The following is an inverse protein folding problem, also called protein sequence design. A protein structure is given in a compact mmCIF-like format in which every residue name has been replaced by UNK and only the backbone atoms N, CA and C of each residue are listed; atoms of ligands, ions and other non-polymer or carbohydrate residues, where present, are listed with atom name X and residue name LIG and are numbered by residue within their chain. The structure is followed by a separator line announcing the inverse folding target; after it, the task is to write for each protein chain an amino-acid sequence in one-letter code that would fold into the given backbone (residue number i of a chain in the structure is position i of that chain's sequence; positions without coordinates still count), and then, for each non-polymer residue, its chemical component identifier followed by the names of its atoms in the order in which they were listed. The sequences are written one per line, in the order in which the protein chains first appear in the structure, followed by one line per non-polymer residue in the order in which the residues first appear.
data_IF_871932801086
#
_entry.id   IF_871932801086
#
_cell.length_a   1.000
_cell.length_b   1.000
_cell.length_c   1.000
_cell.angle_alpha   90.00
_cell.angle_beta   90.00
_cell.angle_gamma   90.00
#
_symmetry.space_group_name_H-M   'P 1'
#
loop_
_entity.id
_entity.type
_entity.pdbx_description
1 polymer ?
#
# COMPACT_ATOMS: atom_id res chain seq x y z
N UNK A 1 29.77 -10.24 28.45
CA UNK A 1 28.48 -10.59 28.63
C UNK A 1 27.71 -8.89 28.23
N UNK A 2 27.66 -8.20 27.53
CA UNK A 2 26.59 -6.64 27.50
C UNK A 2 25.30 -6.83 28.33
N UNK A 3 24.88 -6.62 29.49
CA UNK A 3 23.35 -6.21 29.83
C UNK A 3 22.86 -5.16 29.20
N UNK A 4 22.19 -5.11 28.21
CA UNK A 4 21.10 -3.91 27.49
C UNK A 4 19.94 -4.21 28.65
N UNK A 5 20.36 -3.66 30.12
CA UNK A 5 19.27 -3.11 30.75
C UNK A 5 18.31 -2.20 30.34
N UNK A 6 17.72 -2.23 29.60
CA UNK A 6 16.37 -0.59 28.91
C UNK A 6 15.58 -0.82 29.69
N UNK A 7 15.48 0.41 30.46
CA UNK A 7 13.90 0.40 31.80
C UNK A 7 13.41 1.27 30.04
N UNK A 8 12.30 0.48 29.74
CA UNK A 8 11.21 1.45 28.47
C UNK A 8 10.04 1.66 30.18
N UNK A 9 9.48 3.15 29.95
CA UNK A 9 8.49 3.54 30.56
C UNK A 9 7.21 3.99 29.04
N UNK A 10 6.12 3.41 29.36
CA UNK A 10 5.03 3.87 28.99
C UNK A 10 4.55 5.45 29.69
N UNK A 11 4.68 6.03 28.46
CA UNK A 11 3.63 7.81 29.33
C UNK A 11 2.94 8.24 28.03
N UNK A 12 1.59 8.54 28.62
CA UNK A 12 0.42 9.45 28.10
C UNK A 12 0.69 10.25 27.44
N UNK A 13 1.36 10.87 26.24
CA UNK A 13 1.53 12.60 25.75
C UNK A 13 0.19 12.96 25.47
N UNK A 14 -0.43 14.42 26.24
CA UNK A 14 -1.25 15.30 25.55
C UNK A 14 -0.77 15.92 24.08
N UNK A 15 -1.03 15.63 23.16
CA UNK A 15 -0.74 16.55 21.95
C UNK A 15 -2.79 17.25 22.08
N UNK A 16 -2.41 19.05 21.85
CA UNK A 16 -3.40 19.91 22.11
C UNK A 16 -3.26 20.30 19.95
N UNK A 17 -4.24 20.05 19.76
CA UNK A 17 -4.90 20.37 18.25
C UNK A 17 -5.39 21.72 18.10
N UNK A 18 -5.73 22.65 17.34
CA UNK A 18 -5.74 24.02 17.33
C UNK A 18 -7.11 23.49 16.18
N UNK A 19 -8.06 24.23 16.42
CA UNK A 19 -9.08 23.81 15.31
C UNK A 19 -9.69 25.08 15.34
N UNK A 20 -10.22 25.38 13.98
CA UNK A 20 -11.07 26.36 13.67
C UNK A 20 -12.74 26.30 13.60
N UNK A 21 -13.11 26.74 14.32
CA UNK A 21 -14.53 26.90 14.21
C UNK A 21 -15.31 27.48 13.19
N UNK A 22 -16.06 27.29 12.30
CA UNK A 22 -16.99 28.38 11.57
C UNK A 22 -18.46 27.60 11.37
N UNK A 23 -19.42 28.83 11.19
CA UNK A 23 -20.61 28.71 11.01
C UNK A 23 -21.29 29.38 10.06
N UNK A 24 -21.71 29.58 8.31
CA UNK A 24 -22.10 30.00 7.93
C UNK A 24 -23.68 31.10 8.46
N UNK A 25 -23.70 32.16 7.96
CA UNK A 25 -25.15 32.82 8.93
C UNK A 25 -26.42 31.82 8.11
N UNK A 26 -27.13 32.04 9.04
CA UNK A 26 -28.79 31.62 9.02
C UNK A 26 -29.62 30.26 9.73
N UNK A 27 -30.63 30.35 9.62
CA UNK A 27 -30.75 29.01 10.65
C UNK A 27 -30.60 27.79 10.01
N UNK A 28 -30.84 26.80 11.31
CA UNK A 28 -30.15 25.34 10.97
C UNK A 28 -29.35 25.47 10.21
N UNK A 29 -28.01 26.32 10.33
CA UNK A 29 -26.74 25.92 9.65
C UNK A 29 -25.74 24.76 10.50
N UNK A 30 -25.02 24.03 9.83
CA UNK A 30 -24.15 23.17 10.56
C UNK A 30 -23.07 24.01 10.81
N UNK A 31 -21.84 23.53 11.95
CA UNK A 31 -20.88 24.01 12.38
C UNK A 31 -20.03 23.35 11.88
N UNK A 32 -19.27 23.75 11.23
CA UNK A 32 -17.91 23.01 10.66
C UNK A 32 -16.60 23.66 11.66
N UNK A 33 -15.73 22.54 11.57
CA UNK A 33 -14.87 22.24 12.65
C UNK A 33 -13.78 22.14 11.52
N UNK A 34 -12.44 22.29 11.59
CA UNK A 34 -11.52 22.17 10.38
C UNK A 34 -10.05 21.98 11.36
N UNK A 35 -9.24 21.19 11.21
CA UNK A 35 -7.81 21.59 11.38
C UNK A 35 -6.62 20.67 10.59
N UNK A 36 -5.88 21.22 10.37
CA UNK A 36 -4.63 21.37 8.60
C UNK A 36 -5.98 20.49 7.90
N UNK A 37 -5.58 19.23 7.57
CA UNK A 37 -6.71 18.43 6.90
C UNK A 37 -7.77 17.62 7.51
N UNK A 38 -7.85 17.66 8.37
CA UNK A 38 -9.15 17.32 9.23
C UNK A 38 -9.99 18.25 8.89
N UNK A 39 -11.27 17.86 8.90
CA UNK A 39 -12.77 18.32 9.12
C UNK A 39 -13.72 17.93 9.40
N UNK A 40 -14.68 18.18 9.86
CA UNK A 40 -16.02 17.74 10.51
C UNK A 40 -17.02 18.42 10.27
N UNK A 41 -18.12 18.16 10.62
CA UNK A 41 -19.70 19.07 10.50
C UNK A 41 -20.39 18.98 11.60
N UNK A 42 -21.37 19.37 12.33
CA UNK A 42 -22.28 19.33 13.19
C UNK A 42 -23.48 19.89 13.42
N UNK A 43 -24.61 19.80 14.27
CA UNK A 43 -25.42 20.79 14.31
C UNK A 43 -25.72 21.73 15.72
N UNK A 44 -24.38 21.03 16.41
CA UNK A 44 -23.73 22.29 17.32
C UNK A 44 -22.18 22.13 17.40
N UNK A 45 -21.75 23.03 17.87
CA UNK A 45 -20.30 23.48 17.94
C UNK A 45 -19.20 21.90 18.17
N UNK A 46 -20.26 21.84 19.83
CA UNK A 46 -19.88 20.45 20.11
C UNK A 46 -19.48 19.53 19.56
N UNK A 47 -20.80 18.93 18.90
CA UNK A 47 -21.01 17.88 17.53
C UNK A 47 -19.65 17.96 16.65
N UNK A 48 -19.81 19.17 16.08
CA UNK A 48 -18.65 19.32 15.11
C UNK A 48 -16.79 18.49 15.50
N UNK A 49 -17.01 19.65 17.24
CA UNK A 49 -15.53 19.26 17.82
C UNK A 49 -15.52 17.38 18.23
N UNK A 50 -16.80 17.13 18.59
CA UNK A 50 -16.70 15.58 18.79
C UNK A 50 -16.61 14.56 17.50
N UNK A 51 -17.28 14.59 16.52
CA UNK A 51 -16.93 14.15 15.21
C UNK A 51 -15.33 14.35 14.84
N UNK A 52 -14.64 16.04 14.82
CA UNK A 52 -13.19 15.93 14.54
C UNK A 52 -12.43 15.36 15.00
N UNK A 53 -12.62 15.44 16.34
CA UNK A 53 -11.97 14.33 17.10
C UNK A 53 -11.52 13.28 17.12
N UNK A 54 -12.56 12.67 17.20
CA UNK A 54 -13.06 11.25 16.37
C UNK A 54 -12.54 10.81 15.12
N UNK A 55 -12.53 11.40 14.28
CA UNK A 55 -11.61 11.52 12.99
C UNK A 55 -10.39 11.25 12.94
N UNK A 56 -9.56 12.56 14.08
CA UNK A 56 -8.09 12.49 14.34
C UNK A 56 -8.07 11.42 15.00
N UNK A 57 -8.83 10.60 16.14
CA UNK A 57 -8.55 9.13 16.76
C UNK A 57 -8.54 7.87 15.81
N UNK A 58 -9.28 7.71 15.03
CA UNK A 58 -9.49 6.59 14.15
C UNK A 58 -8.19 6.85 13.24
N UNK A 59 -7.45 7.89 12.39
CA UNK A 59 -7.07 8.36 12.27
C UNK A 59 -4.85 7.94 12.61
N UNK A 60 -5.11 8.81 13.78
CA UNK A 60 -4.03 7.69 15.09
C UNK A 60 -4.33 6.71 15.07
N UNK A 61 -4.98 5.65 14.85
CA UNK A 61 -5.33 5.05 15.74
C UNK A 61 -4.30 3.66 14.32
N UNK A 62 -4.62 4.40 13.09
CA UNK A 62 -4.02 3.70 11.87
C UNK A 62 -2.78 4.10 11.59
N UNK A 63 -2.57 4.88 11.79
CA UNK A 63 -1.11 6.25 11.27
C UNK A 63 0.31 4.95 11.89
N UNK A 64 1.27 5.17 10.55
CA UNK A 64 2.22 4.94 11.09
C UNK A 64 3.10 6.15 10.09
N UNK A 65 4.09 5.96 10.81
CA UNK A 65 5.00 6.79 9.73
C UNK A 65 5.47 6.66 8.50
N UNK A 66 4.96 7.34 7.27
CA UNK A 66 5.61 6.75 6.03
C UNK A 66 7.16 6.10 5.94
N UNK A 67 7.39 4.56 5.61
CA UNK A 67 8.23 4.19 4.73
C UNK A 67 8.29 4.39 3.67
N UNK A 68 9.63 4.66 3.60
CA UNK A 68 9.83 5.22 1.95
C UNK A 68 10.50 3.33 1.53
N UNK A 69 9.50 2.70 0.30
CA UNK A 69 9.77 1.65 -0.17
C UNK A 69 10.79 1.78 -1.69
N UNK A 70 12.11 0.92 -1.46
CA UNK A 70 12.47 1.12 -2.81
C UNK A 70 12.90 0.05 -3.50
N UNK A 71 12.83 -0.01 -4.91
CA UNK A 71 12.84 -1.32 -5.56
C UNK A 71 13.31 -0.64 -7.53
N UNK A 72 14.08 -1.64 -7.62
CA UNK A 72 15.08 -1.62 -8.80
C UNK A 72 14.83 0.24 -9.59
N UNK A 73 14.98 1.39 -8.85
CA UNK A 73 15.01 2.52 -9.00
C UNK A 73 13.82 3.50 -8.91
N UNK A 74 12.91 2.48 -8.31
CA UNK A 74 11.13 2.72 -7.97
C UNK A 74 11.15 3.42 -6.51
N UNK A 75 10.70 4.09 -6.33
CA UNK A 75 9.86 4.65 -5.43
C UNK A 75 9.09 4.68 -4.56
N UNK A 76 8.37 4.15 -3.64
CA UNK A 76 6.52 3.92 -3.29
C UNK A 76 6.29 4.61 -1.73
N UNK A 77 5.54 5.30 -1.84
CA UNK A 77 4.83 5.64 -0.19
C UNK A 77 4.08 5.15 -0.14
N UNK A 78 3.75 4.64 1.27
CA UNK A 78 2.44 4.51 1.43
C UNK A 78 1.68 5.57 2.14
N UNK A 79 0.45 6.19 1.74
CA UNK A 79 -0.19 7.35 2.50
C UNK A 79 -1.69 6.73 2.94
N UNK A 80 -2.16 7.19 3.84
CA UNK A 80 -3.38 6.99 4.65
C UNK A 80 -4.15 8.19 4.68
N UNK A 81 -4.70 8.17 2.91
CA UNK A 81 -5.55 9.05 3.08
C UNK A 81 -7.48 9.63 3.66
N UNK A 82 -7.40 10.76 4.07
CA UNK A 82 -8.74 11.26 4.33
C UNK A 82 -9.29 11.57 3.32
N UNK A 83 -10.49 10.74 3.06
CA UNK A 83 -10.80 11.15 1.63
C UNK A 83 -11.36 12.11 1.47
N UNK A 84 -12.16 13.24 0.47
CA UNK A 84 -13.13 14.21 0.88
C UNK A 84 -14.41 14.19 2.22
N UNK A 85 -14.96 12.45 2.38
CA UNK A 85 -16.14 12.42 3.13
C UNK A 85 -14.70 11.78 4.24
N UNK A 86 -15.65 12.34 5.41
CA UNK A 86 -15.05 12.17 6.76
C UNK A 86 -14.92 10.86 7.44
N UNK A 87 -15.91 10.01 6.65
CA UNK A 87 -16.15 8.30 7.29
C UNK A 87 -15.12 7.34 6.57
N UNK A 88 -14.43 8.18 5.45
CA UNK A 88 -13.87 7.25 4.14
C UNK A 88 -11.84 7.37 4.94
N UNK A 89 -11.31 6.73 5.67
CA UNK A 89 -9.95 6.65 5.70
C UNK A 89 -9.91 5.41 4.54
N UNK A 90 -8.87 5.69 3.42
CA UNK A 90 -8.51 5.23 2.27
C UNK A 90 -6.80 4.47 2.07
N UNK A 91 -6.00 4.31 2.15
CA UNK A 91 -4.97 3.45 1.91
C UNK A 91 -4.89 3.90 0.39
N UNK A 92 -3.71 4.82 0.03
CA UNK A 92 -3.17 5.27 -1.06
C UNK A 92 -1.66 5.46 -1.23
N UNK A 93 -1.01 4.57 -2.56
CA UNK A 93 0.21 4.34 -2.29
C UNK A 93 0.87 5.57 -4.16
N UNK A 94 1.28 5.21 -3.36
CA UNK A 94 2.40 6.74 -5.37
C UNK A 94 3.73 6.04 -4.98
N UNK A 95 3.44 5.48 -6.34
CA UNK A 95 5.01 5.38 -7.32
C UNK A 95 5.63 6.21 -7.90
N UNK A 96 6.59 6.80 -7.89
CA UNK A 96 7.41 7.03 -8.34
C UNK A 96 8.10 6.33 -9.29
N UNK A 97 8.46 6.75 -10.80
CA UNK A 97 9.04 5.55 -11.68
C UNK A 97 10.47 6.63 -12.05
N UNK A 98 11.52 6.15 -12.25
CA UNK A 98 13.12 6.65 -12.32
C UNK A 98 12.69 7.92 -13.12
N UNK A 99 12.18 7.65 -14.43
CA UNK A 99 11.80 8.80 -14.84
C UNK A 99 10.75 10.50 -14.29
N UNK A 100 10.91 10.07 -13.14
CA UNK A 100 10.08 10.55 -12.55
C UNK A 100 8.42 11.50 -12.62
N UNK A 101 7.94 10.20 -13.36
CA UNK A 101 6.35 9.73 -13.59
C UNK A 101 5.69 9.50 -12.09
N UNK A 102 4.95 9.85 -11.59
CA UNK A 102 3.76 9.68 -10.45
C UNK A 102 2.74 9.16 -10.57
N UNK A 103 2.82 7.98 -10.33
CA UNK A 103 1.11 7.22 -10.25
C UNK A 103 0.50 7.10 -8.43
N UNK A 104 -0.71 7.49 -8.65
CA UNK A 104 -1.15 7.51 -7.08
C UNK A 104 -2.55 6.49 -7.35
N UNK A 105 -2.47 5.68 -6.39
CA UNK A 105 -3.54 4.27 -6.62
C UNK A 105 -4.39 4.28 -5.19
N UNK A 106 -5.34 4.53 -5.25
CA UNK A 106 -6.12 4.37 -3.80
C UNK A 106 -6.41 2.64 -4.01
N UNK A 107 -6.87 1.65 -2.75
CA UNK A 107 -6.71 0.39 -2.41
C UNK A 107 -6.79 0.30 -0.84
N UNK A 108 -7.49 -0.67 -1.03
CA UNK A 108 -7.85 -1.08 0.35
C UNK A 108 -7.13 -2.25 1.17
N UNK A 109 -6.81 -1.54 2.42
CA UNK A 109 -6.28 -2.72 3.55
C UNK A 109 -6.24 -2.74 4.99
N UNK A 110 -6.59 -3.93 5.53
CA UNK A 110 -6.77 -3.75 6.82
C UNK A 110 -5.80 -3.09 7.91
N UNK A 111 -4.74 -2.69 7.46
CA UNK A 111 -3.41 -2.63 8.39
C UNK A 111 -2.41 -1.71 7.55
N UNK A 112 -1.54 -0.77 8.32
CA UNK A 112 -0.39 -1.21 7.96
C UNK A 112 0.63 -2.12 7.39
N UNK A 113 0.77 -3.18 7.67
CA UNK A 113 1.55 -3.84 7.10
C UNK A 113 0.73 -4.49 5.90
N UNK A 114 -0.13 -4.89 6.10
CA UNK A 114 -1.02 -5.56 4.77
C UNK A 114 -1.02 -4.39 3.70
N UNK A 115 -1.02 -2.85 3.92
CA UNK A 115 -1.24 -1.62 2.80
C UNK A 115 0.56 -1.91 2.69
N UNK A 116 1.53 -2.14 3.41
CA UNK A 116 3.10 -1.98 2.70
C UNK A 116 3.08 -3.46 1.79
N UNK A 117 2.55 -4.34 2.37
CA UNK A 117 2.78 -5.72 1.23
C UNK A 117 2.09 -5.46 0.09
N UNK A 118 0.78 -4.81 0.06
CA UNK A 118 0.17 -4.54 -1.20
C UNK A 118 1.43 -3.56 -2.65
N UNK A 119 1.75 -2.61 -1.78
CA UNK A 119 2.66 -1.65 -1.72
C UNK A 119 3.70 -2.25 -2.85
N UNK A 120 4.38 -2.94 -1.82
CA UNK A 120 5.87 -3.74 -2.31
C UNK A 120 5.10 -4.68 -3.21
N UNK A 121 4.43 -5.23 -3.59
CA UNK A 121 3.63 -6.39 -4.10
C UNK A 121 3.68 -5.54 -6.03
N UNK A 122 2.91 -4.05 -5.59
CA UNK A 122 2.63 -3.27 -6.70
C UNK A 122 3.74 -3.02 -7.46
N UNK A 123 4.59 -2.70 -6.34
CA UNK A 123 6.15 -1.78 -6.69
C UNK A 123 6.85 -2.87 -7.65
N UNK A 124 6.76 -4.27 -7.55
CA UNK A 124 7.71 -5.05 -7.92
C UNK A 124 7.21 -5.03 -9.15
N UNK A 125 5.66 -5.71 -9.58
CA UNK A 125 4.80 -5.65 -10.45
C UNK A 125 5.32 -5.31 -11.48
N UNK A 126 5.53 -3.74 -11.40
CA UNK A 126 5.49 -2.66 -12.68
C UNK A 126 7.07 -2.65 -12.61
N UNK A 127 8.47 -3.28 -12.01
CA UNK A 127 9.37 -2.64 -12.53
C UNK A 127 10.19 -3.68 -13.09
N UNK A 128 9.39 -5.43 -12.30
CA UNK A 128 9.88 -6.98 -12.60
C UNK A 128 9.94 -6.74 -13.88
N UNK A 129 11.23 -7.36 -14.43
CA UNK A 129 12.11 -7.32 -16.06
C UNK A 129 10.97 -8.95 -15.71
N UNK A 130 9.67 -9.62 -16.27
CA UNK A 130 9.17 -10.76 -16.44
C UNK A 130 10.13 -11.59 -17.12
N UNK A 131 10.74 -11.12 -18.17
CA UNK A 131 11.37 -12.26 -19.29
C UNK A 131 12.64 -12.75 -18.60
N UNK A 132 13.69 -11.88 -17.36
CA UNK A 132 14.70 -12.32 -16.62
C UNK A 132 14.55 -12.85 -15.38
N UNK A 133 14.94 -14.08 -15.38
CA UNK A 133 14.87 -14.49 -14.30
C UNK A 133 15.77 -14.34 -13.04
N UNK A 134 16.75 -13.20 -13.25
CA UNK A 134 17.59 -12.81 -12.51
C UNK A 134 16.84 -11.22 -11.75
N UNK A 135 15.63 -10.92 -12.35
CA UNK A 135 14.92 -9.91 -11.94
C UNK A 135 14.10 -10.60 -11.46
N UNK A 136 13.46 -11.56 -12.22
CA UNK A 136 12.36 -12.53 -11.26
C UNK A 136 12.74 -12.68 -9.89
N UNK A 137 13.60 -13.42 -9.99
CA UNK A 137 14.65 -13.66 -8.27
C UNK A 137 14.90 -12.78 -7.51
N UNK A 138 15.35 -11.54 -7.59
CA UNK A 138 15.80 -9.97 -7.03
C UNK A 138 14.22 -9.77 -6.36
N UNK A 139 12.95 -9.87 -7.26
CA UNK A 139 11.92 -9.25 -6.92
C UNK A 139 11.06 -10.27 -5.83
N UNK A 140 10.92 -11.63 -6.46
CA UNK A 140 10.81 -12.47 -5.14
C UNK A 140 11.82 -12.23 -3.74
N UNK A 141 13.08 -11.93 -3.72
CA UNK A 141 13.53 -11.93 -2.67
C UNK A 141 13.37 -10.66 -1.80
N UNK A 142 13.22 -9.41 -2.26
CA UNK A 142 12.73 -8.20 -1.81
C UNK A 142 11.36 -8.58 -1.30
N UNK A 143 10.23 -9.45 -1.73
CA UNK A 143 9.12 -9.71 -1.33
C UNK A 143 9.09 -10.60 0.02
N UNK A 144 10.22 -11.16 0.37
CA UNK A 144 10.65 -12.13 1.31
C UNK A 144 10.76 -11.35 2.60
N UNK A 145 11.57 -10.17 2.20
CA UNK A 145 12.31 -9.59 3.13
C UNK A 145 11.13 -8.82 4.34
N UNK A 146 9.87 -8.74 4.24
CA UNK A 146 8.50 -8.04 4.82
C UNK A 146 7.78 -9.12 4.98
N UNK A 147 7.10 -8.79 6.89
CA UNK A 147 6.13 -9.90 7.07
C UNK A 147 4.89 -9.55 6.21
N UNK A 148 4.37 -10.29 6.13
CA UNK A 148 3.25 -10.31 4.91
C UNK A 148 1.73 -11.21 5.50
N UNK A 149 0.22 -10.44 5.81
CA UNK A 149 -0.69 -11.10 6.14
C UNK A 149 -1.48 -12.27 4.92
N UNK A 150 -0.97 -11.96 3.57
CA UNK A 150 -1.75 -12.76 2.32
C UNK A 150 -0.36 -13.39 1.38
N UNK A 151 -0.85 -14.65 1.01
CA UNK A 151 0.08 -15.06 0.35
C UNK A 151 0.28 -14.46 -1.35
N UNK A 152 -0.86 -13.80 -1.75
CA UNK A 152 -1.45 -13.05 -3.26
C UNK A 152 -0.64 -12.09 -3.06
N UNK A 153 0.33 -11.62 -2.02
CA UNK A 153 1.63 -10.55 -2.05
C UNK A 153 2.81 -11.17 -1.76
N UNK A 154 3.06 -12.21 -1.68
CA UNK A 154 4.45 -13.22 -1.77
C UNK A 154 4.78 -13.76 -3.03
N UNK A 155 6.23 -14.25 -3.14
CA UNK A 155 6.90 -14.57 -4.12
C UNK A 155 6.58 -15.62 -5.23
N UNK A 156 5.56 -16.64 -4.42
CA UNK A 156 4.63 -17.62 -4.96
C UNK A 156 4.10 -17.22 -6.27
N UNK A 157 3.47 -16.30 -5.52
CA UNK A 157 2.34 -15.26 -6.60
C UNK A 157 3.32 -14.65 -7.67
N UNK A 158 3.99 -13.91 -7.41
CA UNK A 158 5.28 -13.52 -8.19
C UNK A 158 5.80 -14.24 -9.58
N UNK A 159 6.01 -15.67 -9.16
CA UNK A 159 6.71 -16.33 -10.19
C UNK A 159 5.48 -17.24 -11.21
N UNK A 160 4.50 -17.78 -10.50
CA UNK A 160 3.23 -17.81 -10.83
C UNK A 160 3.05 -17.15 -12.01
N UNK A 161 2.85 -15.29 -11.82
CA UNK A 161 2.46 -14.71 -12.84
C UNK A 161 3.29 -14.29 -13.81
N UNK A 162 4.62 -14.55 -13.28
CA UNK A 162 6.27 -14.55 -14.59
C UNK A 162 6.06 -15.56 -15.18
N UNK A 163 5.49 -16.74 -14.93
CA UNK A 163 5.17 -17.63 -16.04
C UNK A 163 4.16 -17.67 -16.65
N UNK A 164 2.53 -17.31 -16.17
CA UNK A 164 2.11 -16.81 -16.86
C UNK A 164 2.30 -15.27 -18.17
N UNK A 165 2.90 -14.75 -18.18
CA UNK A 165 3.53 -13.79 -18.91
C UNK A 165 4.51 -14.08 -19.88
N UNK A 166 5.27 -15.20 -19.42
CA UNK A 166 6.11 -15.56 -20.60
C UNK A 166 5.76 -16.45 -21.75
N UNK A 167 3.98 -17.49 -21.19
CA UNK A 167 3.15 -18.33 -21.53
C UNK A 167 2.71 -17.11 -22.53
N UNK A 168 2.36 -15.90 -22.25
CA UNK A 168 1.18 -15.19 -23.13
C UNK A 168 1.86 -14.30 -24.21
N UNK A 169 3.69 -14.10 -23.81
CA UNK A 169 4.07 -13.64 -24.92
C UNK A 169 4.26 -14.67 -25.91
N UNK A 170 4.87 -16.10 -25.82
CA UNK A 170 4.67 -17.05 -26.78
C UNK A 170 3.61 -17.11 -27.43
N UNK A 171 2.40 -17.21 -26.54
CA UNK A 171 1.05 -17.25 -27.26
C UNK A 171 0.48 -16.64 -28.46
N UNK A 172 1.08 -15.15 -27.93
CA UNK A 172 1.04 -13.66 -28.96
C UNK A 172 1.91 -14.36 -30.24
N UNK A 173 3.32 -14.46 -29.78
CA UNK A 173 3.89 -14.66 -31.22
C UNK A 173 4.22 -15.46 -31.73
N UNK A 174 3.11 -16.68 -31.75
CA UNK A 174 2.81 -17.66 -32.26
C UNK A 174 1.36 -16.86 -32.95
N UNK A 175 0.92 -15.93 -32.96
CA UNK A 175 -0.48 -15.37 -33.49
C UNK A 175 -1.59 -16.14 -32.86
N UNK A 176 -1.53 -16.96 -31.79
CA UNK A 176 -2.67 -16.77 -30.74
C UNK A 176 -3.88 -15.74 -30.79
N UNK A 177 -5.14 -15.87 -31.28
CA UNK A 177 -6.06 -14.67 -30.59
C UNK A 177 -6.65 -14.96 -29.24
N UNK A 178 -6.49 -16.74 -28.87
CA UNK A 178 -6.82 -16.92 -27.51
C UNK A 178 -5.45 -17.07 -26.50
N UNK A 179 -4.65 -16.20 -26.62
CA UNK A 179 -3.27 -15.83 -25.66
C UNK A 179 -3.77 -16.20 -24.44
N UNK A 180 -4.74 -15.12 -23.94
CA UNK A 180 -4.98 -15.23 -22.49
C UNK A 180 -5.14 -16.72 -21.69
N UNK A 181 -6.56 -17.22 -22.40
CA UNK A 181 -6.53 -18.70 -21.95
C UNK A 181 -5.68 -19.87 -22.11
N UNK A 182 -4.89 -19.70 -23.35
CA UNK A 182 -3.63 -20.22 -23.67
C UNK A 182 -2.76 -20.53 -22.87
N UNK A 183 -2.30 -18.79 -22.05
CA UNK A 183 -1.38 -19.04 -21.22
C UNK A 183 -1.65 -19.24 -19.74
N UNK A 184 -2.98 -18.94 -19.43
CA UNK A 184 -3.42 -19.74 -18.17
C UNK A 184 -3.20 -20.95 -17.98
N UNK A 185 -3.60 -21.67 -19.03
CA UNK A 185 -3.52 -23.14 -19.14
C UNK A 185 -2.01 -23.85 -19.30
N UNK A 186 -1.18 -23.29 -19.91
CA UNK A 186 0.34 -23.33 -20.01
C UNK A 186 1.38 -22.95 -19.42
N UNK A 187 0.71 -22.14 -18.45
CA UNK A 187 1.91 -21.29 -17.80
C UNK A 187 3.17 -21.98 -17.49
N UNK A 188 3.07 -22.69 -16.61
CA UNK A 188 3.43 -24.38 -15.97
C UNK A 188 4.81 -24.67 -16.85
N UNK A 189 4.54 -24.64 -18.43
CA UNK A 189 5.66 -25.30 -19.17
C UNK A 189 6.82 -23.90 -19.20
N UNK A 190 6.31 -22.52 -18.56
CA UNK A 190 6.96 -21.16 -19.09
C UNK A 190 7.38 -20.69 -17.32
N UNK A 191 7.74 -22.20 -16.05
CA UNK A 191 7.77 -21.98 -15.10
C UNK A 191 9.75 -21.23 -14.95
N UNK A 192 9.39 -20.51 -13.76
CA UNK A 192 10.81 -19.88 -13.78
C UNK A 192 11.31 -20.73 -12.64
N UNK A 193 13.10 -21.29 -12.82
CA UNK A 193 13.11 -22.29 -12.15
C UNK A 193 13.41 -21.54 -10.85
N UNK A 194 13.15 -22.06 -9.40
CA UNK A 194 13.89 -21.30 -8.21
C UNK A 194 14.83 -21.62 -7.89
N UNK A 195 15.72 -20.71 -6.80
CA UNK A 195 17.31 -21.01 -6.75
C UNK A 195 17.17 -21.95 -5.89
N UNK A 196 16.01 -22.43 -5.00
CA UNK A 196 16.14 -23.59 -3.97
C UNK A 196 16.40 -24.49 -4.90
N UNK A 197 15.71 -25.10 -6.35
CA UNK A 197 15.85 -26.29 -7.14
C UNK A 197 16.88 -26.54 -7.94
N UNK A 198 17.87 -25.59 -7.75
CA UNK A 198 19.32 -26.10 -8.67
C UNK A 198 20.86 -26.92 -7.77
N UNK A 199 20.15 -27.16 -5.99
CA UNK A 199 20.88 -27.90 -5.07
C UNK A 199 19.90 -29.30 -5.50
N UNK A 200 20.02 -30.45 -6.07
CA UNK A 200 20.32 -31.91 -5.63
C UNK A 200 20.83 -32.24 -6.76
#
# INVERSE_FOLDING_TARGET
MSYNDYTIRKRGVEIRLDATASRPPGWRKAWTMEAGIFRADGVTEKAAAGALAECVRVFLTHYESPRLLMFRDHTAIVELDLGGDIDSLRWCRRIVTPGGRVRMTGFDAASWAEAEADTRHSLVHQSTDWHNDTSVHEAAAYLDSSPRTRDLFGPDELYRYAAWQRAAQAAMKAGRDNWHEWASSHASEFAVSRPTDATY
#
